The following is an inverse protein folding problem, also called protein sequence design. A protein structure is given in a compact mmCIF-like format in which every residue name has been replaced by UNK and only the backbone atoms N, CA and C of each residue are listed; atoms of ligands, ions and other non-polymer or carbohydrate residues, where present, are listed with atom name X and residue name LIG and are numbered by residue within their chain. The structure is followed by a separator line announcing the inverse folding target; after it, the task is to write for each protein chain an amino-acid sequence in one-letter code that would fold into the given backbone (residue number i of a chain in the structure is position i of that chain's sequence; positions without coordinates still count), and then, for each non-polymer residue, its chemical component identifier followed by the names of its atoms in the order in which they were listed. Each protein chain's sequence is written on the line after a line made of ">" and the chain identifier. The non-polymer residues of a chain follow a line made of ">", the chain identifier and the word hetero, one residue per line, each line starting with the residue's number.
data_IF_041545449385
#
_entry.id   IF_041545449385
#
_cell.length_a   1.000
_cell.length_b   1.000
_cell.length_c   1.000
_cell.angle_alpha   90.00
_cell.angle_beta   90.00
_cell.angle_gamma   90.00
#
_symmetry.space_group_name_H-M   'P 1'
#
loop_
_entity.id
_entity.type
_entity.pdbx_description
1 polymer ?
#
# COMPACT_ATOMS: atom_id res chain seq x y z
N UNK A 1 36.00 -12.08 5.93
CA UNK A 1 35.23 -11.15 5.76
C UNK A 1 33.55 -10.92 6.48
N UNK A 2 33.43 -9.80 7.29
CA UNK A 2 32.49 -9.89 8.19
C UNK A 2 31.38 -9.66 7.61
N UNK A 3 29.95 -10.79 7.33
CA UNK A 3 28.73 -10.62 7.08
C UNK A 3 27.94 -9.67 6.61
N UNK A 4 28.38 -8.75 8.14
CA UNK A 4 27.78 -7.10 8.15
C UNK A 4 27.77 -5.80 7.26
N UNK A 5 28.24 -6.17 6.33
CA UNK A 5 28.58 -5.27 5.04
C UNK A 5 27.70 -5.10 3.66
N UNK A 6 26.22 -5.88 4.16
CA UNK A 6 25.81 -6.11 2.75
C UNK A 6 24.39 -4.92 2.67
N UNK A 7 24.16 -4.27 3.14
CA UNK A 7 23.06 -3.22 2.79
C UNK A 7 23.14 -2.24 1.72
N UNK A 8 22.04 -2.61 1.00
CA UNK A 8 21.85 -2.53 -0.35
C UNK A 8 21.97 -1.21 -0.22
N UNK A 9 22.85 -0.24 -1.05
CA UNK A 9 22.80 1.48 -0.99
C UNK A 9 21.41 1.90 -1.48
N UNK A 10 20.44 2.56 -1.00
CA UNK A 10 19.27 3.29 -1.82
C UNK A 10 19.92 4.26 -2.71
N UNK A 11 20.90 4.70 -2.41
CA UNK A 11 21.41 5.81 -3.97
C UNK A 11 22.07 5.38 -5.36
N UNK A 12 22.55 4.00 -5.15
CA UNK A 12 22.98 3.02 -6.29
C UNK A 12 22.11 3.04 -7.23
N UNK A 13 22.81 3.62 -8.51
CA UNK A 13 22.56 3.82 -10.17
C UNK A 13 22.60 2.94 -10.96
N UNK A 14 22.44 1.70 -10.16
CA UNK A 14 23.15 0.23 -10.91
C UNK A 14 21.65 -0.41 -11.36
N UNK A 15 21.57 -0.62 -12.75
CA UNK A 15 20.69 -1.31 -13.50
C UNK A 15 20.09 -2.79 -12.40
N UNK A 16 18.99 -2.95 -12.20
CA UNK A 16 18.63 -4.32 -11.37
C UNK A 16 19.20 -5.69 -11.69
N UNK A 17 18.95 -5.75 -13.05
CA UNK A 17 19.45 -7.17 -13.65
C UNK A 17 21.08 -7.17 -12.97
N UNK A 18 21.97 -6.00 -12.60
CA UNK A 18 22.91 -5.90 -12.17
C UNK A 18 23.55 -6.06 -10.96
N UNK A 19 22.65 -5.91 -10.27
CA UNK A 19 22.40 -6.17 -8.75
C UNK A 19 22.16 -7.39 -8.35
N UNK A 20 21.21 -7.74 -9.05
CA UNK A 20 20.83 -9.76 -9.03
C UNK A 20 22.28 -10.66 -9.68
N UNK A 21 22.79 -9.97 -10.61
CA UNK A 21 24.12 -10.94 -10.80
C UNK A 21 25.49 -10.27 -10.33
N UNK A 22 25.50 -9.38 -9.24
CA UNK A 22 26.71 -8.83 -8.36
C UNK A 22 26.06 -9.77 -6.75
N UNK A 23 24.88 -9.24 -6.58
CA UNK A 23 24.33 -10.83 -5.49
C UNK A 23 24.68 -11.87 -5.66
N UNK A 24 24.17 -12.74 -7.48
CA UNK A 24 24.25 -14.02 -7.56
C UNK A 24 25.77 -14.49 -6.97
N UNK A 25 26.82 -13.62 -7.86
CA UNK A 25 28.47 -13.90 -7.91
C UNK A 25 28.63 -14.07 -6.06
N UNK A 26 28.09 -12.79 -5.55
CA UNK A 26 28.98 -12.93 -4.25
C UNK A 26 28.26 -13.82 -3.27
N UNK A 27 26.92 -14.46 -3.48
CA UNK A 27 26.62 -15.58 -3.09
C UNK A 27 27.13 -17.24 -3.52
N UNK A 28 27.92 -17.14 -4.54
CA UNK A 28 28.58 -18.21 -5.31
C UNK A 28 27.12 -19.21 -6.18
N UNK A 29 25.94 -18.23 -6.41
CA UNK A 29 25.19 -19.21 -7.10
C UNK A 29 24.40 -18.82 -8.50
N UNK A 30 23.65 -19.31 -9.18
CA UNK A 30 23.03 -18.59 -10.68
C UNK A 30 21.98 -17.54 -9.97
N UNK A 31 22.09 -16.71 -11.15
CA UNK A 31 21.29 -15.86 -10.57
C UNK A 31 19.60 -16.26 -10.96
N UNK A 32 19.30 -16.94 -11.56
CA UNK A 32 18.06 -18.02 -11.16
C UNK A 32 17.85 -18.90 -9.96
N UNK A 33 19.02 -18.71 -9.45
CA UNK A 33 19.06 -19.92 -7.61
C UNK A 33 17.97 -19.41 -7.09
N UNK A 34 17.04 -20.17 -6.17
CA UNK A 34 16.43 -19.32 -4.73
C UNK A 34 17.12 -19.07 -3.70
N UNK A 35 17.90 -19.46 -3.56
CA UNK A 35 18.90 -19.29 -2.54
C UNK A 35 19.34 -17.31 -2.56
N UNK A 36 19.43 -17.01 -3.78
CA UNK A 36 19.19 -15.79 -4.28
C UNK A 36 17.97 -14.80 -3.65
N UNK A 37 17.01 -15.25 -3.85
CA UNK A 37 15.48 -14.68 -3.69
C UNK A 37 15.29 -14.58 -2.39
N UNK A 38 15.80 -15.65 -1.63
CA UNK A 38 15.79 -15.72 0.00
C UNK A 38 16.99 -14.50 0.57
N UNK A 39 17.70 -14.56 0.24
CA UNK A 39 18.85 -13.30 0.73
C UNK A 39 18.13 -12.25 0.44
N UNK A 40 17.82 -11.59 -0.57
CA UNK A 40 16.59 -10.84 -1.21
C UNK A 40 15.64 -10.65 -0.19
N UNK A 41 14.84 -11.35 0.27
CA UNK A 41 14.07 -11.22 1.15
C UNK A 41 14.03 -11.15 2.55
N UNK A 42 15.54 -11.31 3.08
CA UNK A 42 16.17 -11.06 4.22
C UNK A 42 16.58 -9.67 4.09
N UNK A 43 17.65 -9.30 3.05
CA UNK A 43 17.68 -7.73 2.76
C UNK A 43 16.52 -6.77 2.91
N UNK A 44 15.50 -7.01 2.49
CA UNK A 44 14.54 -6.06 2.37
C UNK A 44 14.10 -5.69 3.77
N UNK A 45 14.45 -4.22 4.15
CA UNK A 45 13.96 -3.77 5.16
C UNK A 45 12.46 -3.82 5.49
N UNK A 46 11.61 -3.47 3.94
CA UNK A 46 10.24 -3.41 4.03
C UNK A 46 9.44 -4.80 4.32
N UNK A 47 10.07 -5.65 4.44
CA UNK A 47 9.32 -7.51 4.68
C UNK A 47 8.56 -7.30 5.91
N UNK A 48 8.61 -6.69 6.43
CA UNK A 48 7.30 -6.21 8.29
C UNK A 48 6.13 -5.73 7.47
N UNK A 49 5.90 -5.28 6.91
CA UNK A 49 4.67 -4.21 5.96
C UNK A 49 3.95 -5.98 5.62
N UNK A 50 4.57 -6.77 4.79
CA UNK A 50 3.90 -7.95 4.51
C UNK A 50 2.82 -8.46 5.12
N UNK A 51 3.19 -8.28 6.54
CA UNK A 51 2.56 -8.79 7.60
C UNK A 51 1.24 -7.28 7.68
N UNK A 52 1.49 -6.49 7.46
CA UNK A 52 0.25 -5.86 7.66
C UNK A 52 -0.93 -6.45 6.88
N UNK A 53 -0.92 -6.76 6.01
CA UNK A 53 -2.12 -7.24 5.05
C UNK A 53 -2.63 -8.56 5.65
N UNK A 54 -4.10 -8.78 4.54
CA UNK A 54 -4.37 -10.28 4.57
C UNK A 54 -4.33 -10.25 3.07
N UNK A 55 -3.07 -11.60 3.21
CA UNK A 55 -3.08 -12.54 2.01
C UNK A 55 -3.50 -13.81 1.94
N UNK A 56 -4.65 -13.96 0.70
CA UNK A 56 -5.03 -15.45 0.73
C UNK A 56 -4.41 -16.33 0.68
N UNK A 57 -4.88 -17.94 1.10
CA UNK A 57 -4.54 -18.85 1.12
C UNK A 57 -5.10 -19.13 -0.61
N UNK A 58 -4.13 -20.14 -0.97
CA UNK A 58 -4.56 -20.98 -2.49
C UNK A 58 -5.97 -21.41 -2.13
N UNK A 59 -5.65 -22.04 -1.19
CA UNK A 59 -7.34 -22.85 -1.25
C UNK A 59 -8.27 -21.73 -1.00
N UNK A 60 -8.33 -20.77 -0.67
CA UNK A 60 -9.33 -20.21 -0.73
C UNK A 60 -9.73 -19.44 -1.74
N UNK A 61 -8.98 -19.21 -3.10
CA UNK A 61 -9.05 -18.63 -4.47
C UNK A 61 -9.59 -20.03 -4.91
N UNK A 62 -10.99 -19.50 -6.39
CA UNK A 62 -11.39 -19.84 -7.07
C UNK A 62 -11.27 -19.53 -8.83
N UNK A 63 -10.59 -20.12 -9.49
CA UNK A 63 -10.76 -22.01 -9.59
C UNK A 63 -9.06 -22.45 -9.16
N UNK A 64 -8.49 -23.11 -8.23
CA UNK A 64 -7.71 -23.39 -8.18
C UNK A 64 -7.33 -25.04 -7.92
N UNK A 65 -6.65 -25.45 -8.94
CA UNK A 65 -6.40 -26.89 -8.59
C UNK A 65 -5.61 -27.56 -7.78
N UNK A 66 -6.15 -28.01 -6.54
CA UNK A 66 -5.44 -28.28 -5.17
C UNK A 66 -4.33 -29.71 -5.74
N UNK A 67 -4.20 -30.66 -6.83
CA UNK A 67 -4.14 -31.58 -7.39
C UNK A 67 -2.06 -30.77 -7.37
N UNK A 68 -2.14 -29.51 -8.11
CA UNK A 68 -1.27 -28.94 -8.77
C UNK A 68 -0.37 -28.24 -7.77
N UNK A 69 -1.33 -28.04 -6.69
CA UNK A 69 -0.53 -26.82 -5.45
C UNK A 69 -1.13 -26.94 -4.54
N UNK A 70 -0.45 -26.69 -3.42
CA UNK A 70 -0.27 -26.51 -2.05
C UNK A 70 -1.12 -26.30 -1.25
N UNK A 71 -2.63 -25.96 -0.65
CA UNK A 71 -3.86 -25.70 -0.18
C UNK A 71 -3.61 -24.39 0.66
N UNK A 72 -2.20 -24.49 1.59
CA UNK A 72 -2.10 -24.08 2.58
C UNK A 72 -0.96 -22.80 2.62
N UNK A 73 -0.67 -22.75 1.50
CA UNK A 73 0.55 -21.78 1.07
C UNK A 73 -0.42 -20.22 0.54
N UNK A 74 0.61 -19.04 1.52
CA UNK A 74 -0.02 -17.97 0.49
C UNK A 74 -0.27 -18.27 -0.95
N UNK A 75 -0.78 -16.84 -1.69
CA UNK A 75 -1.20 -16.83 -3.17
C UNK A 75 -0.17 -16.39 -3.52
N UNK A 76 0.23 -15.91 -5.04
CA UNK A 76 0.72 -15.12 -5.31
C UNK A 76 0.12 -14.29 -6.08
N UNK A 77 -0.06 -13.09 -5.32
CA UNK A 77 -0.93 -12.08 -6.24
C UNK A 77 -0.07 -11.20 -6.40
N UNK A 78 -0.43 -10.85 -7.76
CA UNK A 78 0.47 -9.99 -8.67
C UNK A 78 -0.68 -8.91 -9.41
N UNK A 79 -2.49 -8.63 -8.52
CA UNK A 79 -3.25 -7.91 -9.66
C UNK A 79 -3.24 -6.71 -8.37
N UNK A 80 -2.21 -6.57 -7.34
CA UNK A 80 -2.76 -5.48 -6.78
C UNK A 80 -2.59 -4.09 -6.96
N UNK A 81 -2.38 -3.68 -8.26
CA UNK A 81 -2.60 -2.35 -9.03
C UNK A 81 -4.14 -2.13 -9.25
N UNK A 82 -4.57 -3.55 -9.86
CA UNK A 82 -6.41 -3.01 -9.89
C UNK A 82 -7.06 -3.22 -8.73
N UNK A 83 -7.17 -3.95 -7.42
CA UNK A 83 -7.48 -4.13 -5.96
C UNK A 83 -6.32 -4.76 -5.27
N UNK A 84 -6.07 -3.45 -4.22
CA UNK A 84 -4.77 -3.92 -3.42
C UNK A 84 -5.44 -4.73 -1.70
N UNK A 85 -4.58 -5.31 -1.13
CA UNK A 85 -4.87 -6.41 -0.52
C UNK A 85 -5.41 -5.84 0.93
N UNK A 86 -6.32 -6.38 1.77
CA UNK A 86 -6.90 -5.49 2.51
C UNK A 86 -5.77 -5.26 4.14
N UNK A 87 -5.64 -3.99 4.24
CA UNK A 87 -5.01 -4.16 5.39
C UNK A 87 -5.48 -4.43 6.33
N UNK A 88 -4.77 -5.05 7.54
CA UNK A 88 -5.53 -5.90 8.96
C UNK A 88 -6.17 -4.23 9.78
N UNK A 89 -5.58 -3.45 9.83
CA UNK A 89 -6.20 -2.22 10.26
C UNK A 89 -7.68 -1.74 10.04
N UNK A 90 -7.61 -2.06 8.88
CA UNK A 90 -9.37 -1.77 8.16
C UNK A 90 -10.74 -2.23 9.30
N UNK A 91 -10.24 -3.59 9.50
CA UNK A 91 -11.53 -3.50 10.93
C UNK A 91 -11.20 -3.02 11.90
N UNK A 92 -9.88 -2.46 12.38
CA UNK A 92 -10.42 -2.16 13.79
C UNK A 92 -10.65 -0.08 13.61
N UNK A 93 -10.59 -0.25 12.48
CA UNK A 93 -11.10 1.85 11.99
C UNK A 93 -12.52 1.91 11.68
N UNK A 94 -13.01 0.97 11.12
CA UNK A 94 -14.46 0.37 11.00
C UNK A 94 -15.34 0.48 12.65
N UNK A 95 -14.56 -0.47 12.86
CA UNK A 95 -15.01 -0.59 14.28
C UNK A 95 -15.21 0.27 15.36
N UNK A 96 -13.91 1.15 15.10
CA UNK A 96 -14.17 2.78 16.02
C UNK A 96 -14.96 3.54 15.44
N UNK A 97 -15.18 3.63 14.36
CA UNK A 97 -16.00 4.26 13.98
C UNK A 97 -17.83 4.33 14.30
N UNK A 98 -17.84 2.41 13.81
CA UNK A 98 -19.23 2.03 14.42
C UNK A 98 -19.76 2.24 15.72
N UNK A 99 -19.06 1.88 16.48
CA UNK A 99 -18.85 2.16 17.96
C UNK A 99 -19.02 3.64 18.55
N UNK A 100 -18.58 4.69 17.58
CA UNK A 100 -18.60 6.13 18.03
C UNK A 100 -19.75 6.28 17.52
N UNK A 101 -20.69 6.18 16.51
CA UNK A 101 -22.39 5.99 15.61
C UNK A 101 -23.33 5.50 16.87
N UNK A 102 -22.73 4.41 17.28
CA UNK A 102 -23.40 4.11 18.18
C UNK A 102 -23.79 4.48 19.79
N UNK A 103 -22.58 5.30 20.13
CA UNK A 103 -22.68 5.97 21.24
C UNK A 103 -22.79 7.50 21.29
N UNK A 104 -22.40 8.20 20.17
CA UNK A 104 -22.82 9.39 19.81
C UNK A 104 -23.96 10.10 19.24
N UNK A 105 -24.46 9.02 18.39
CA UNK A 105 -25.03 9.55 17.24
C UNK A 105 -24.66 10.23 16.38
N UNK A 106 -25.52 11.76 15.70
CA UNK A 106 -24.73 12.73 15.22
C UNK A 106 -23.62 13.78 15.60
N UNK A 107 -23.62 13.67 16.87
CA UNK A 107 -22.17 14.17 17.80
C UNK A 107 -20.99 13.68 17.29
N UNK A 108 -21.01 12.40 16.58
CA UNK A 108 -19.86 12.08 15.81
C UNK A 108 -18.98 13.19 14.78
N UNK A 109 -20.23 13.64 14.51
CA UNK A 109 -19.79 15.01 13.06
C UNK A 109 -18.82 15.83 13.91
N UNK A 110 -18.87 16.06 14.52
CA UNK A 110 -17.62 17.45 15.32
C UNK A 110 -16.91 17.06 16.48
N UNK A 111 -17.00 15.68 16.80
CA UNK A 111 -15.86 14.85 18.04
C UNK A 111 -15.57 13.48 17.59
N UNK A 112 -14.56 13.17 18.53
CA UNK A 112 -13.86 11.99 18.47
C UNK A 112 -12.25 12.17 17.81
N UNK A 113 -11.45 11.14 17.46
CA UNK A 113 -10.41 11.57 16.83
C UNK A 113 -10.58 11.36 15.45
N UNK A 114 -11.52 11.14 14.37
CA UNK A 114 -12.29 11.64 13.14
C UNK A 114 -12.80 12.00 13.23
N UNK A 115 -13.33 13.48 13.37
CA UNK A 115 -14.56 14.07 13.17
C UNK A 115 -15.36 13.83 11.77
N UNK A 116 -16.54 13.41 11.64
CA UNK A 116 -16.84 13.19 9.73
C UNK A 116 -17.05 13.98 9.36
N UNK A 117 -16.97 15.22 10.16
CA UNK A 117 -17.13 16.59 8.85
C UNK A 117 -15.74 17.09 8.42
N UNK A 118 -15.25 16.21 8.87
CA UNK A 118 -13.47 16.66 8.54
C UNK A 118 -12.43 15.22 8.14
N UNK A 119 -13.43 14.05 7.72
CA UNK A 119 -12.68 12.88 7.65
C UNK A 119 -11.73 12.89 6.62
N UNK A 120 -11.89 13.81 5.60
CA UNK A 120 -11.57 13.98 4.35
C UNK A 120 -10.14 14.51 4.98
N UNK A 121 -9.93 15.85 5.51
CA UNK A 121 -8.71 16.69 5.70
C UNK A 121 -8.16 15.43 6.81
N UNK A 122 -8.21 14.82 7.73
CA UNK A 122 -7.75 13.98 8.31
C UNK A 122 -6.75 13.30 7.75
N UNK A 123 -6.70 12.54 6.13
CA UNK A 123 -5.70 12.08 6.04
C UNK A 123 -5.24 12.33 4.76
N UNK A 124 -5.11 14.14 4.56
CA UNK A 124 -4.70 14.23 3.29
C UNK A 124 -3.22 14.81 3.88
N UNK A 125 -2.49 15.11 5.18
CA UNK A 125 -1.57 14.98 5.37
C UNK A 125 -0.53 13.93 4.64
N UNK A 126 -1.06 12.57 5.26
CA UNK A 126 -0.57 11.52 5.28
C UNK A 126 -0.25 11.35 3.60
N UNK A 127 -1.33 11.74 2.94
CA UNK A 127 -1.44 11.76 1.33
C UNK A 127 -0.28 12.55 0.25
N UNK A 128 0.11 13.72 1.18
CA UNK A 128 0.99 14.80 0.70
C UNK A 128 2.26 14.08 0.18
N UNK A 129 2.50 13.68 1.26
CA UNK A 129 3.86 12.90 1.23
C UNK A 129 4.04 12.30 0.52
N UNK A 130 2.76 11.00 0.13
CA UNK A 130 2.75 9.99 -0.96
C UNK A 130 2.77 10.70 -2.46
N UNK A 131 2.27 12.22 -2.61
CA UNK A 131 2.01 12.62 -3.52
C UNK A 131 3.22 13.63 -4.26
N UNK A 132 4.02 13.53 -3.03
CA UNK A 132 4.75 14.88 -2.72
C UNK A 132 4.79 16.55 -3.27
N UNK A 133 3.03 16.68 -2.88
CA UNK A 133 2.35 17.85 -3.06
C UNK A 133 2.29 19.18 -1.79
N UNK A 134 2.94 20.33 -2.08
CA UNK A 134 2.76 21.02 -1.26
C UNK A 134 0.97 21.32 -0.86
N UNK A 135 1.00 21.88 0.48
CA UNK A 135 -0.47 21.98 1.18
C UNK A 135 -1.67 22.66 0.60
N UNK A 136 -1.72 23.33 -0.35
CA UNK A 136 -2.36 24.34 -1.08
C UNK A 136 -3.60 24.00 -2.13
N UNK A 137 -3.33 22.34 -2.73
CA UNK A 137 -4.44 21.85 -3.62
C UNK A 137 -4.94 20.64 -2.84
N UNK A 138 -5.75 21.18 -1.55
CA UNK A 138 -6.52 20.43 -0.78
C UNK A 138 -7.62 19.77 -0.99
N UNK A 139 -7.75 18.75 -2.04
CA UNK A 139 -9.24 18.37 -2.05
C UNK A 139 -9.46 16.32 -2.40
N UNK A 140 -9.33 15.41 -1.54
CA UNK A 140 -8.84 14.50 -1.10
C UNK A 140 -10.75 13.71 -1.65
N UNK A 141 -11.12 13.64 -2.96
CA UNK A 141 -12.72 12.94 -3.46
C UNK A 141 -12.03 11.30 -3.83
N UNK A 142 -12.74 10.30 -3.08
CA UNK A 142 -12.22 9.29 -3.14
C UNK A 142 -12.49 8.31 -4.14
N UNK A 143 -12.80 9.08 -5.16
CA UNK A 143 -13.83 8.61 -6.61
C UNK A 143 -12.61 9.35 -7.19
N UNK A 144 -11.98 8.58 -8.55
CA UNK A 144 -10.50 8.82 -9.62
C UNK A 144 -12.02 9.54 -10.57
N UNK A 145 -12.91 9.19 -10.84
CA UNK A 145 -13.95 10.09 -11.92
C UNK A 145 -14.35 11.55 -11.40
N UNK A 146 -14.42 11.36 -10.11
CA UNK A 146 -15.10 12.75 -10.02
C UNK A 146 -13.67 13.87 -9.84
N UNK A 147 -12.74 13.26 -9.43
CA UNK A 147 -11.54 14.15 -9.59
C UNK A 147 -11.45 14.81 -10.64
N UNK A 148 -11.39 14.14 -11.90
CA UNK A 148 -11.48 14.03 -13.19
C UNK A 148 -12.32 15.45 -13.50
N UNK A 149 -13.75 15.43 -13.39
CA UNK A 149 -14.36 16.11 -13.62
C UNK A 149 -14.52 17.68 -12.61
N UNK A 150 -13.91 17.36 -11.79
CA UNK A 150 -14.02 19.02 -11.04
C UNK A 150 -12.35 19.88 -11.00
N UNK A 151 -11.17 18.90 -11.39
CA UNK A 151 -10.26 19.38 -11.97
C UNK A 151 -10.36 20.17 -13.33
N UNK A 152 -11.79 19.69 -14.38
CA UNK A 152 -11.81 20.55 -15.77
C UNK A 152 -13.38 21.60 -16.05
N UNK A 153 -13.16 21.92 -14.75
CA UNK A 153 -14.27 23.14 -14.86
C UNK A 153 -13.98 24.74 -14.66
N UNK A 154 -13.87 25.37 -15.86
CA UNK A 154 -13.10 26.12 -15.82
C UNK A 154 -14.02 26.96 -14.83
N UNK A 155 -13.51 27.85 -14.00
CA UNK A 155 -14.36 29.31 -13.50
C UNK A 155 -14.89 29.89 -14.37
N UNK A 156 -16.18 29.76 -14.35
CA UNK A 156 -17.18 30.73 -15.36
C UNK A 156 -18.17 30.98 -14.42
N UNK A 157 -17.85 31.88 -13.46
CA UNK A 157 -18.94 32.97 -13.20
C UNK A 157 -18.95 33.71 -12.04
N UNK A 158 -18.21 34.51 -12.59
CA UNK A 158 -17.84 35.68 -11.61
C UNK A 158 -18.32 37.20 -12.33
N UNK A 159 -19.91 37.21 -13.11
CA UNK A 159 -19.77 38.41 -13.62
C UNK A 159 -21.67 38.18 -13.81
N UNK A 160 -22.61 38.41 -13.17
CA UNK A 160 -24.02 38.87 -13.23
C UNK A 160 -24.81 39.06 -11.76
N UNK A 161 -24.86 40.07 -11.07
CA UNK A 161 -25.41 41.19 -11.53
C UNK A 161 -25.65 42.19 -10.71
#
# INVERSE_FOLDING_TARGET
>A
VKLNDLKMDPSSTAPPATIIEQAASRLGCSPADKKLAFHLDEEDELKHLRECFYIPKVKDLPPTDLTLVNGEESCIYFVGNSLGLQPKKVKTYLDEELDKWARTGVHGHFNGQRPWAQADECIVDLMAELVGRYELERKLCLEMETNFFQVGKPWSSATRT
#
